data_IF_705068034126
#
_entry.id   IF_705068034126
#
_cell.length_a   1.000
_cell.length_b   1.000
_cell.length_c   1.000
_cell.angle_alpha   90.00
_cell.angle_beta   90.00
_cell.angle_gamma   90.00
#
_symmetry.space_group_name_H-M   'P 1'
#
loop_
_entity.id
_entity.type
_entity.pdbx_description
1 polymer ?
#
# COMPACT_ATOMS: atom_id res chain seq x y z
N UNK A 1 -16.71 12.58 29.85
CA UNK A 1 -17.25 12.38 27.94
C UNK A 1 -16.10 12.98 27.34
N UNK A 2 -15.42 12.76 26.08
CA UNK A 2 -14.76 13.71 25.17
C UNK A 2 -15.35 14.16 24.73
N UNK A 3 -14.96 15.24 24.18
CA UNK A 3 -15.76 16.55 23.33
C UNK A 3 -14.99 15.91 21.88
N UNK A 4 -15.73 15.89 20.77
CA UNK A 4 -15.32 15.80 19.28
C UNK A 4 -14.98 17.33 19.20
N UNK A 5 -13.57 17.17 18.40
CA UNK A 5 -13.16 18.12 18.12
C UNK A 5 -13.01 18.55 16.86
N UNK A 6 -13.44 19.67 15.79
CA UNK A 6 -13.52 19.55 14.90
C UNK A 6 -12.00 19.10 13.82
N UNK A 7 -12.27 18.22 13.47
CA UNK A 7 -10.82 17.37 13.09
C UNK A 7 -10.58 18.11 11.50
N UNK A 8 -9.68 18.95 11.04
CA UNK A 8 -9.77 19.81 9.66
C UNK A 8 -9.11 18.56 8.66
N UNK A 9 -9.98 18.49 7.32
CA UNK A 9 -9.61 17.55 6.46
C UNK A 9 -8.52 17.72 5.95
N UNK A 10 -7.85 16.90 5.60
CA UNK A 10 -6.61 16.97 4.81
C UNK A 10 -6.40 17.84 3.73
N UNK A 11 -5.29 19.04 4.07
CA UNK A 11 -5.38 19.56 2.56
C UNK A 11 -4.44 18.96 1.48
N UNK A 12 -4.62 19.04 0.34
CA UNK A 12 -3.78 18.51 -0.78
C UNK A 12 -2.80 19.68 -0.97
N UNK A 13 -1.37 19.45 -1.09
CA UNK A 13 -0.38 20.21 -1.96
C UNK A 13 0.64 19.45 -2.96
N UNK A 14 1.46 20.14 -3.57
CA UNK A 14 1.84 19.45 -4.41
C UNK A 14 3.70 19.92 -4.27
N UNK A 15 4.41 18.64 -3.68
CA UNK A 15 5.80 18.77 -3.81
C UNK A 15 6.50 18.73 -5.27
N UNK A 16 7.40 19.83 -5.33
CA UNK A 16 8.63 19.76 -6.91
C UNK A 16 9.03 18.61 -6.86
N UNK A 17 8.77 17.87 -8.06
CA UNK A 17 10.20 16.96 -8.23
C UNK A 17 11.57 17.35 -8.87
N UNK A 18 12.14 17.70 -8.23
CA UNK A 18 13.56 18.74 -8.68
C UNK A 18 14.38 18.09 -9.63
N UNK A 19 14.27 16.53 -9.67
CA UNK A 19 15.38 15.99 -10.23
C UNK A 19 14.78 15.81 -11.62
N UNK A 20 13.51 16.43 -12.14
CA UNK A 20 12.86 16.07 -13.30
C UNK A 20 12.93 17.38 -13.79
N UNK A 21 13.27 18.08 -15.25
CA UNK A 21 13.38 18.94 -15.91
C UNK A 21 12.12 19.52 -16.53
N UNK A 22 10.95 19.18 -16.46
CA UNK A 22 9.94 19.41 -16.16
C UNK A 22 9.18 19.41 -14.35
N UNK A 23 8.88 20.59 -14.29
CA UNK A 23 8.62 21.07 -12.90
C UNK A 23 7.39 20.02 -12.18
N UNK A 24 7.14 18.92 -12.36
CA UNK A 24 6.15 18.23 -12.13
C UNK A 24 5.97 17.93 -10.38
N UNK A 25 4.73 18.24 -10.16
CA UNK A 25 4.37 17.91 -8.47
C UNK A 25 4.21 16.40 -7.79
N UNK A 26 4.81 16.44 -7.18
CA UNK A 26 3.60 14.90 -6.71
C UNK A 26 2.94 15.43 -5.79
N UNK A 27 1.73 14.97 -5.98
CA UNK A 27 0.85 15.32 -5.41
C UNK A 27 0.30 14.78 -3.83
N UNK A 28 0.57 14.76 -2.35
CA UNK A 28 0.58 14.84 -1.29
C UNK A 28 -0.62 15.15 -0.73
N UNK A 29 -1.37 13.98 0.06
CA UNK A 29 -2.59 14.25 0.98
C UNK A 29 -1.79 13.93 2.19
N UNK A 30 -1.88 15.13 3.59
CA UNK A 30 -1.23 14.45 5.41
C UNK A 30 -1.94 13.70 5.50
N UNK A 31 -2.29 12.39 5.47
CA UNK A 31 -3.23 12.02 6.12
C UNK A 31 -3.01 11.85 8.02
N UNK A 32 -2.36 11.93 7.99
CA UNK A 32 -2.07 12.01 9.98
C UNK A 32 -2.88 13.24 10.69
N UNK A 33 -3.54 13.86 10.26
CA UNK A 33 -4.69 14.51 10.70
C UNK A 33 -5.84 13.94 10.49
N UNK A 34 -6.13 12.91 9.66
CA UNK A 34 -7.47 12.13 9.33
C UNK A 34 -8.02 11.32 10.54
N UNK A 35 -9.18 11.06 10.57
CA UNK A 35 -9.77 10.50 11.16
C UNK A 35 -9.69 8.82 11.44
N UNK A 36 -9.46 8.30 9.93
CA UNK A 36 -8.95 7.23 9.64
C UNK A 36 -7.60 6.61 9.79
N UNK A 37 -6.76 7.62 10.26
CA UNK A 37 -4.74 7.42 10.36
C UNK A 37 -5.03 5.92 11.55
N UNK A 38 -5.53 6.34 12.76
CA UNK A 38 -5.57 5.30 14.34
C UNK A 38 -5.97 4.21 13.16
N UNK A 39 -7.20 4.43 12.83
CA UNK A 39 -7.72 2.97 12.49
C UNK A 39 -6.23 1.98 11.20
N UNK A 40 -6.14 3.00 10.20
CA UNK A 40 -5.15 2.69 9.17
C UNK A 40 -3.72 2.03 9.96
N UNK A 41 -3.57 2.85 10.88
CA UNK A 41 -2.22 2.29 12.09
C UNK A 41 -2.59 0.68 12.99
N UNK A 42 -3.93 1.09 13.33
CA UNK A 42 -4.58 0.04 14.36
C UNK A 42 -4.41 -1.88 12.95
N UNK A 43 -4.50 -1.44 11.86
CA UNK A 43 -4.79 -2.47 10.91
C UNK A 43 -3.80 -3.08 10.69
N UNK A 44 -2.75 -2.13 10.35
CA UNK A 44 -1.43 -2.61 9.71
C UNK A 44 -0.78 -3.10 10.81
N UNK A 45 -0.90 -3.27 12.01
CA UNK A 45 -0.36 -3.79 13.27
C UNK A 45 -0.62 -5.09 12.92
N UNK A 46 -2.33 -5.53 13.36
CA UNK A 46 -2.60 -6.44 12.92
C UNK A 46 -2.79 -7.56 11.14
N UNK A 47 -2.34 -6.85 10.00
CA UNK A 47 -2.16 -7.19 9.22
C UNK A 47 -1.00 -7.55 8.54
N UNK A 48 0.13 -7.05 9.59
CA UNK A 48 1.89 -6.93 8.72
C UNK A 48 2.25 -8.33 8.29
N UNK A 49 1.29 -8.90 8.91
CA UNK A 49 2.08 -10.75 8.23
C UNK A 49 1.59 -10.68 6.96
N UNK A 50 0.57 -10.22 5.85
CA UNK A 50 0.54 -10.14 4.48
C UNK A 50 1.69 -10.13 3.98
N UNK A 51 2.99 -9.48 4.39
CA UNK A 51 4.18 -9.78 3.57
C UNK A 51 5.48 -9.91 4.11
N UNK A 52 5.12 -10.95 5.30
CA UNK A 52 6.19 -11.70 5.48
C UNK A 52 6.64 -13.47 4.70
N UNK A 53 7.86 -13.73 5.01
CA UNK A 53 7.81 -14.91 4.49
C UNK A 53 8.24 -14.66 2.37
N UNK A 54 8.54 -13.85 2.00
CA UNK A 54 8.50 -13.23 0.91
C UNK A 54 10.43 -13.60 0.16
N UNK A 55 11.03 -14.97 -0.45
CA UNK A 55 11.80 -14.89 -0.79
C UNK A 55 12.97 -13.83 -1.78
N UNK A 56 12.03 -13.51 -2.29
CA UNK A 56 12.25 -12.43 -3.84
C UNK A 56 11.70 -10.72 -2.77
N UNK A 57 11.54 -10.81 -1.64
CA UNK A 57 11.59 -9.24 -1.21
C UNK A 57 12.91 -9.11 -0.55
N UNK A 58 13.55 -7.72 -0.73
CA UNK A 58 14.98 -7.82 -0.21
C UNK A 58 14.32 -6.44 1.32
N UNK A 59 15.10 -6.80 2.37
CA UNK A 59 14.34 -5.23 3.14
C UNK A 59 15.40 -4.44 3.56
N UNK A 60 16.75 -4.80 3.08
CA UNK A 60 18.17 -3.79 3.25
C UNK A 60 18.60 -3.80 2.46
N UNK A 61 19.75 -3.04 1.73
CA UNK A 61 20.78 -2.71 0.71
C UNK A 61 21.41 -3.44 1.04
N UNK A 62 22.04 -4.17 2.35
CA UNK A 62 22.97 -4.81 2.84
C UNK A 62 22.10 -6.56 2.28
N UNK A 63 21.49 -6.85 2.42
CA UNK A 63 20.54 -8.13 2.19
C UNK A 63 20.86 -8.25 0.89
N UNK A 64 20.38 -7.15 0.07
CA UNK A 64 20.38 -7.30 -1.39
C UNK A 64 21.59 -7.20 -2.22
N UNK A 65 22.96 -6.83 -1.46
CA UNK A 65 24.21 -7.27 -1.72
C UNK A 65 24.78 -8.44 -1.58
N UNK A 66 24.38 -9.02 -0.56
CA UNK A 66 25.04 -10.25 0.37
C UNK A 66 23.86 -11.20 -0.93
N UNK A 67 22.77 -11.23 -1.25
CA UNK A 67 22.12 -12.23 -2.14
C UNK A 67 22.54 -11.60 -3.66
N UNK A 68 23.30 -10.54 -4.18
CA UNK A 68 23.51 -10.72 -5.58
C UNK A 68 24.87 -11.16 -5.41
N UNK A 69 25.66 -11.47 -4.31
CA UNK A 69 27.14 -11.68 -4.13
C UNK A 69 27.49 -13.70 -4.69
N UNK A 70 26.05 -14.04 -4.43
CA UNK A 70 25.87 -15.23 -4.54
C UNK A 70 25.24 -15.67 -6.02
N UNK A 71 24.64 -15.01 -6.66
CA UNK A 71 24.59 -15.08 -8.42
C UNK A 71 25.39 -15.51 -9.00
N UNK A 72 25.78 -16.67 -9.67
CA UNK A 72 27.04 -16.31 -10.52
C UNK A 72 26.13 -16.41 -12.06
N UNK A 73 26.62 -15.66 -12.85
CA UNK A 73 26.54 -15.28 -13.96
C UNK A 73 27.43 -16.11 -15.53
N UNK A 74 26.50 -16.29 -15.94
CA UNK A 74 26.93 -16.63 -17.48
C UNK A 74 27.50 -15.56 -18.33
N UNK A 75 27.84 -16.19 -19.83
CA UNK A 75 28.54 -15.00 -20.44
C UNK A 75 27.18 -14.52 -21.25
N UNK A 76 26.08 -15.14 -21.15
CA UNK A 76 24.74 -15.08 -22.25
C UNK A 76 23.88 -15.28 -21.44
N UNK A 77 24.16 -14.52 -19.93
CA UNK A 77 22.91 -13.86 -19.21
C UNK A 77 22.14 -12.45 -19.37
N UNK A 78 21.43 -12.37 -19.63
CA UNK A 78 21.03 -10.86 -19.46
C UNK A 78 20.53 -10.29 -18.25
N UNK A 79 20.59 -8.69 -17.88
CA UNK A 79 20.04 -8.77 -16.66
C UNK A 79 18.29 -7.43 -17.35
N UNK A 80 17.56 -7.83 -16.91
CA UNK A 80 16.59 -7.13 -17.11
C UNK A 80 16.05 -6.51 -15.73
N UNK A 81 16.16 -4.94 -15.88
CA UNK A 81 15.35 -3.95 -15.03
C UNK A 81 13.74 -3.50 -15.34
N UNK A 82 13.26 -3.37 -14.19
CA UNK A 82 11.84 -2.94 -14.62
C UNK A 82 11.58 -1.70 -13.47
N UNK A 83 10.46 -0.98 -13.92
CA UNK A 83 10.11 -0.13 -12.61
C UNK A 83 8.69 -0.12 -12.53
N UNK A 84 8.31 0.24 -11.49
CA UNK A 84 6.72 0.07 -11.44
C UNK A 84 6.11 1.84 -11.19
N UNK A 85 5.71 2.23 -11.96
CA UNK A 85 5.41 3.90 -12.24
C UNK A 85 4.34 4.04 -11.59
N UNK A 86 4.23 4.76 -10.46
CA UNK A 86 2.82 5.42 -9.57
C UNK A 86 1.99 4.06 -8.92
N UNK A 87 2.99 3.47 -8.54
CA UNK A 87 1.96 2.08 -7.42
C UNK A 87 0.92 2.36 -6.87
N UNK A 88 0.90 3.45 -5.78
CA UNK A 88 -0.53 3.46 -4.96
C UNK A 88 -1.36 4.31 -5.73
N UNK A 89 -1.60 4.69 -6.62
CA UNK A 89 -2.61 5.29 -7.62
C UNK A 89 -3.21 4.24 -8.34
N UNK A 90 -2.76 3.47 -8.90
CA UNK A 90 -3.00 2.15 -9.86
C UNK A 90 -3.29 1.11 -9.58
N UNK A 91 -3.36 1.12 -8.10
CA UNK A 91 -3.74 -0.30 -7.48
C UNK A 91 -5.22 0.28 -7.17
N UNK A 92 -6.20 -0.59 -8.14
CA UNK A 92 -7.49 -0.73 -7.74
C UNK A 92 -7.83 -1.38 -6.41
N UNK A 93 -8.81 -0.74 -5.53
CA UNK A 93 -9.06 -0.52 -4.64
C UNK A 93 -9.63 -2.07 -4.44
N UNK A 94 -10.67 -2.62 -5.13
CA UNK A 94 -11.10 -4.41 -4.96
C UNK A 94 -10.15 -4.82 -5.21
N UNK A 95 -8.97 -4.85 -6.39
CA UNK A 95 -8.02 -5.40 -6.45
C UNK A 95 -7.27 -5.97 -4.84
N UNK A 96 -7.23 -4.83 -4.12
CA UNK A 96 -6.49 -4.66 -3.06
C UNK A 96 -7.22 -5.37 -2.33
N UNK A 97 -8.40 -5.31 -1.86
CA UNK A 97 -8.98 -5.93 -0.92
C UNK A 97 -9.53 -7.68 -0.95
N UNK A 98 -9.75 -7.83 -2.46
CA UNK A 98 -9.57 -8.88 -2.80
C UNK A 98 -8.41 -9.98 -2.30
N UNK A 99 -7.40 -9.49 -2.46
CA UNK A 99 -5.74 -9.83 -1.99
C UNK A 99 -5.72 -10.29 -0.72
N UNK A 100 -6.24 -8.98 -0.19
CA UNK A 100 -6.08 -9.44 1.65
C UNK A 100 -7.01 -10.17 2.11
N UNK A 101 -8.64 -10.10 1.60
CA UNK A 101 -8.93 -11.69 1.92
C UNK A 101 -8.69 -13.26 1.30
N UNK A 102 -7.81 -13.08 0.29
CA UNK A 102 -7.51 -14.29 -0.32
C UNK A 102 -6.43 -15.24 0.75
N UNK A 103 -5.37 -13.76 0.58
CA UNK A 103 -4.29 -14.07 2.26
C UNK A 103 -4.80 -14.62 3.26
N UNK A 104 -5.53 -13.95 3.70
CA UNK A 104 -6.42 -14.16 5.09
C UNK A 104 -7.59 -15.53 5.30
N UNK A 105 -7.74 -16.04 3.83
CA UNK A 105 -8.51 -17.52 4.11
C UNK A 105 -7.05 -18.15 3.70
N UNK A 106 -6.06 -18.29 3.30
CA UNK A 106 -4.99 -18.98 3.26
C UNK A 106 -4.68 -19.72 4.35
N UNK A 107 -4.40 -18.19 5.43
CA UNK A 107 -3.81 -18.46 6.74
C UNK A 107 -4.48 -19.14 8.04
N UNK A 108 -5.87 -18.83 7.89
CA UNK A 108 -7.19 -19.45 8.18
C UNK A 108 -8.26 -20.22 8.06
N UNK A 109 -8.05 -21.35 8.71
CA UNK A 109 -9.37 -22.19 8.15
C UNK A 109 -10.97 -21.47 8.18
N UNK A 110 -11.72 -22.02 7.37
CA UNK A 110 -12.85 -21.27 6.88
C UNK A 110 -13.97 -21.04 8.29
N UNK A 111 -14.42 -21.65 9.20
CA UNK A 111 -15.14 -21.73 9.43
C UNK A 111 -15.17 -21.09 10.97
N UNK A 112 -14.36 -20.27 11.36
CA UNK A 112 -14.44 -19.29 12.51
C UNK A 112 -14.32 -17.84 11.83
N UNK A 113 -13.91 -17.83 10.64
CA UNK A 113 -13.37 -16.45 10.33
C UNK A 113 -14.49 -15.74 9.21
N UNK A 114 -15.32 -16.20 8.80
CA UNK A 114 -16.23 -15.20 8.19
C UNK A 114 -16.09 -14.07 8.44
N UNK A 115 -16.48 -13.70 9.68
CA UNK A 115 -17.36 -12.49 10.62
C UNK A 115 -15.76 -11.84 10.56
N UNK A 116 -14.80 -12.31 10.69
CA UNK A 116 -13.28 -11.51 11.02
C UNK A 116 -12.84 -11.36 9.45
N UNK A 117 -13.28 -11.86 8.44
CA UNK A 117 -13.05 -11.44 6.86
C UNK A 117 -13.92 -10.16 6.20
N UNK A 118 -14.84 -10.34 6.65
CA UNK A 118 -15.95 -9.69 6.41
C UNK A 118 -15.75 -8.48 7.07
N UNK A 119 -15.45 -8.40 8.79
CA UNK A 119 -14.82 -7.19 9.43
C UNK A 119 -13.53 -6.55 8.39
N UNK A 120 -12.68 -7.20 7.88
CA UNK A 120 -11.14 -6.94 7.66
C UNK A 120 -11.27 -6.58 6.35
N UNK A 121 -12.32 -6.69 5.26
CA UNK A 121 -12.97 -6.29 4.53
C UNK A 121 -13.17 -4.89 4.22
N UNK A 122 -14.62 -4.51 5.17
CA UNK A 122 -15.08 -3.50 5.31
C UNK A 122 -14.10 -2.07 6.13
N UNK A 123 -13.22 -2.47 7.48
CA UNK A 123 -12.03 -1.93 7.40
C UNK A 123 -11.32 -1.55 6.51
N UNK A 124 -10.64 -2.20 5.89
CA UNK A 124 -9.91 -1.81 4.52
C UNK A 124 -10.51 -0.88 3.65
N UNK A 125 -11.63 -1.26 3.17
CA UNK A 125 -12.39 -0.46 2.66
C UNK A 125 -12.92 1.26 3.12
N UNK A 126 -13.35 1.01 4.34
CA UNK A 126 -12.78 2.32 5.35
C UNK A 126 -11.70 2.94 5.27
N UNK A 127 -10.72 2.39 5.27
CA UNK A 127 -9.37 3.32 5.22
C UNK A 127 -8.70 3.37 4.00
N UNK A 128 -9.36 2.96 2.89
CA UNK A 128 -9.08 3.25 1.79
C UNK A 128 -9.63 4.67 0.96
N UNK A 129 -10.99 4.50 1.72
CA UNK A 129 -11.82 6.04 1.28
C UNK A 129 -10.91 7.17 1.95
N UNK A 130 -10.53 8.08 0.98
CA UNK A 130 -9.84 9.20 1.39
C UNK A 130 -10.29 10.52 0.76
N UNK A 131 -10.49 11.81 1.81
CA UNK A 131 -11.20 12.72 1.44
C UNK A 131 -10.34 13.64 1.91
N UNK A 132 -9.98 14.66 0.80
CA UNK A 132 -9.23 15.64 1.21
C UNK A 132 -9.61 17.16 0.82
N UNK A 133 -9.05 18.15 1.15
CA UNK A 133 -9.48 19.75 0.53
C UNK A 133 -8.46 20.13 -0.10
N UNK A 134 -8.80 20.82 -1.66
CA UNK A 134 -8.00 21.62 -2.46
C UNK A 134 -9.12 22.66 -2.76
N UNK A 135 -8.61 23.89 -3.09
CA UNK A 135 -8.97 25.31 -3.29
C UNK A 135 -10.43 25.48 -2.37
N UNK A 136 -10.54 25.02 -1.07
CA UNK A 136 -11.55 25.25 -0.42
C UNK A 136 -12.89 24.09 -1.05
N UNK A 137 -12.67 23.24 -1.78
CA UNK A 137 -13.62 21.98 -2.22
C UNK A 137 -12.99 20.60 -1.53
N UNK A 138 -13.99 19.67 -1.41
CA UNK A 138 -13.82 18.42 -0.65
C UNK A 138 -13.54 17.59 -2.51
N UNK A 139 -12.85 16.63 -2.03
CA UNK A 139 -12.38 15.54 -3.13
C UNK A 139 -12.80 14.73 -2.16
N UNK A 140 -13.05 13.58 -3.02
CA UNK A 140 -12.59 12.02 -2.74
C UNK A 140 -11.36 11.32 -3.33
N UNK A 141 -10.81 10.70 -3.05
CA UNK A 141 -9.80 9.65 -3.33
C UNK A 141 -10.55 8.52 -4.35
N UNK A 142 -10.95 8.28 -5.63
CA UNK A 142 -11.47 7.54 -5.88
C UNK A 142 -10.77 6.16 -6.82
N UNK A 143 -9.63 6.47 -7.01
CA UNK A 143 -8.41 5.87 -7.60
C UNK A 143 -7.94 5.17 -6.52
N UNK A 144 -6.56 4.69 -6.74
CA UNK A 144 -5.82 3.70 -5.96
C UNK A 144 -5.95 3.47 -4.30
N UNK A 145 -4.88 3.38 -3.84
CA UNK A 145 -4.29 3.72 -2.57
C UNK A 145 -3.84 4.74 -1.77
N UNK A 146 -4.40 5.51 -0.69
CA UNK A 146 -4.30 6.78 -0.61
C UNK A 146 -2.34 6.65 0.11
N UNK A 147 -1.72 7.63 -0.95
CA UNK A 147 -0.31 8.40 -0.40
C UNK A 147 -0.31 9.01 0.93
N UNK A 148 0.19 7.97 2.02
CA UNK A 148 0.52 8.94 3.41
C UNK A 148 -0.62 8.22 4.10
N UNK A 149 -1.28 7.28 3.79
CA UNK A 149 -2.09 6.39 4.86
C UNK A 149 -1.28 4.97 5.56
N UNK A 150 -1.05 4.68 6.86
CA UNK A 150 -0.24 3.78 7.07
C UNK A 150 -0.02 2.71 6.51
N UNK A 151 -1.28 2.56 6.38
CA UNK A 151 -1.60 0.86 5.36
C UNK A 151 -1.16 0.47 4.23
N UNK A 152 -1.30 1.76 3.39
CA UNK A 152 -0.88 1.89 1.77
C UNK A 152 0.15 1.10 1.21
N UNK A 153 1.46 1.02 1.93
CA UNK A 153 2.70 0.57 1.74
C UNK A 153 2.28 -0.93 1.73
N UNK A 154 1.85 -1.73 2.89
CA UNK A 154 1.40 -3.21 2.93
C UNK A 154 0.76 -3.91 2.13
N UNK A 155 -0.69 -2.90 1.71
CA UNK A 155 -1.15 -3.42 0.41
C UNK A 155 -0.70 -3.74 -0.56
N UNK A 156 0.02 -2.49 -0.95
CA UNK A 156 0.93 -2.28 -2.71
C UNK A 156 1.99 -3.55 -2.61
N UNK A 157 2.51 -3.75 -1.70
CA UNK A 157 3.44 -4.99 -1.42
C UNK A 157 2.94 -6.39 -1.69
N UNK A 158 1.45 -6.39 -0.72
CA UNK A 158 0.80 -7.50 -0.77
C UNK A 158 0.31 -7.99 -2.36
N UNK A 159 -0.31 -6.38 -3.01
CA UNK A 159 -0.57 -6.59 -4.49
C UNK A 159 0.04 -7.19 -5.13
N UNK A 160 1.49 -6.94 -5.01
CA UNK A 160 2.94 -6.82 -6.07
C UNK A 160 3.14 -8.22 -5.89
N UNK A 161 3.41 -8.91 -4.72
CA UNK A 161 3.47 -10.20 -4.47
C UNK A 161 2.62 -11.53 -4.83
N UNK A 162 1.56 -10.85 -4.82
CA UNK A 162 0.22 -11.59 -5.61
C UNK A 162 0.11 -11.59 -7.10
N UNK A 163 0.92 -10.92 -7.85
CA UNK A 163 0.86 -9.89 -9.10
C UNK A 163 1.85 -10.88 -9.47
N UNK A 164 2.85 -10.90 -8.53
CA UNK A 164 4.49 -11.48 -9.02
C UNK A 164 4.23 -13.45 -9.50
N UNK A 165 3.36 -13.52 -8.38
CA UNK A 165 2.96 -15.32 -8.24
C UNK A 165 2.70 -15.35 -9.71
N UNK A 166 1.59 -14.81 -9.95
CA UNK A 166 0.62 -14.65 -11.40
C UNK A 166 1.66 -14.80 -12.42
N UNK A 167 2.44 -14.27 -12.67
CA UNK A 167 3.11 -13.46 -13.93
C UNK A 167 4.03 -14.37 -14.04
N UNK A 168 5.12 -14.87 -12.97
CA UNK A 168 6.59 -14.78 -12.99
C UNK A 168 6.59 -16.25 -12.17
N UNK A 169 5.54 -16.90 -12.38
CA UNK A 169 5.71 -18.64 -11.82
C UNK A 169 7.12 -19.32 -12.40
#
# INVERSE_FOLDING_TARGET
>A
MARAQDTPLARFYGLPKVHKGSALLRPIVPLKVTPTFGLAKWLFRRLKFLTTDSETTVTSTTQFVEKLKEISLLPSDIMVSSDVISLFTYIPQDLAVETVELILRRKYYETENRLRQAKSRWLLKFCLRTYFTFDRTIYEQVKGTPMGSPISGLIAEAVLKRLKSLVFH
#
